data_IF_762903628682
#
_entry.id   IF_762903628682
#
_cell.length_a   1.000
_cell.length_b   1.000
_cell.length_c   1.000
_cell.angle_alpha   90.00
_cell.angle_beta   90.00
_cell.angle_gamma   90.00
#
_symmetry.space_group_name_H-M   'P 1'
#
loop_
_entity.id
_entity.type
_entity.pdbx_description
1 polymer ?
#
# COMPACT_ATOMS: atom_id res chain seq x y z
N UNK A 1 25.66 -29.48 13.01
CA UNK A 1 26.42 -29.31 11.82
C UNK A 1 27.31 -28.10 11.51
N UNK A 2 27.96 -28.28 10.27
CA UNK A 2 28.80 -27.50 9.92
C UNK A 2 29.36 -26.65 9.09
N UNK A 3 28.75 -24.92 9.32
CA UNK A 3 28.31 -24.09 9.04
C UNK A 3 29.51 -24.14 7.46
N UNK A 4 29.08 -24.07 6.30
CA UNK A 4 29.83 -23.38 4.92
C UNK A 4 30.61 -22.23 5.31
N UNK A 5 32.00 -21.95 5.02
CA UNK A 5 32.73 -21.15 5.59
C UNK A 5 33.44 -20.91 4.43
N UNK A 6 33.25 -19.37 3.96
CA UNK A 6 33.72 -19.32 2.33
C UNK A 6 35.58 -19.38 2.43
N UNK A 7 36.38 -19.50 1.82
CA UNK A 7 37.63 -19.75 2.04
C UNK A 7 38.50 -18.21 1.35
N UNK A 8 39.37 -17.51 2.05
CA UNK A 8 40.11 -16.59 1.47
C UNK A 8 40.80 -16.70 0.50
N UNK A 9 41.20 -15.64 -0.40
CA UNK A 9 41.74 -15.68 -1.35
C UNK A 9 43.71 -16.14 -1.28
N UNK A 10 44.08 -15.82 -0.04
CA UNK A 10 45.41 -16.14 0.60
C UNK A 10 45.20 -17.44 1.01
N UNK A 11 44.15 -17.80 1.21
CA UNK A 11 43.84 -19.48 2.03
C UNK A 11 44.67 -20.50 0.17
N UNK A 12 43.83 -19.87 -0.34
CA UNK A 12 43.11 -20.45 -2.01
C UNK A 12 44.92 -20.53 -2.55
N UNK A 13 45.80 -18.91 -2.40
CA UNK A 13 46.54 -18.90 -3.03
C UNK A 13 48.08 -19.83 -2.16
N UNK A 14 47.92 -19.67 -0.73
CA UNK A 14 49.11 -20.48 0.10
C UNK A 14 48.26 -22.27 -0.51
N UNK A 15 47.38 -22.76 -0.58
CA UNK A 15 47.18 -23.93 -1.27
C UNK A 15 47.71 -24.36 -2.08
N UNK A 16 47.77 -23.35 -3.23
CA UNK A 16 48.16 -23.82 -4.70
C UNK A 16 49.23 -23.67 -5.09
N UNK A 17 49.82 -22.86 -3.72
CA UNK A 17 51.83 -23.08 -3.65
C UNK A 17 52.34 -24.19 -3.14
N UNK A 18 51.77 -24.91 -1.99
CA UNK A 18 52.20 -26.33 -1.23
C UNK A 18 51.18 -27.22 -2.72
N UNK A 19 50.40 -27.49 -3.32
CA UNK A 19 50.46 -28.17 -3.80
C UNK A 19 51.04 -28.24 -5.25
N UNK A 20 51.65 -27.04 -5.57
CA UNK A 20 52.71 -26.89 -7.03
C UNK A 20 53.56 -27.44 -6.68
N UNK A 21 54.38 -27.19 -4.84
CA UNK A 21 55.44 -27.46 -4.45
C UNK A 21 55.57 -29.00 -4.02
N UNK A 22 54.65 -29.10 -3.77
CA UNK A 22 54.47 -30.52 -3.17
C UNK A 22 54.50 -31.83 -4.89
N UNK A 23 53.95 -31.33 -5.61
CA UNK A 23 54.36 -32.14 -7.20
C UNK A 23 55.73 -32.13 -8.33
N UNK A 24 56.33 -31.21 -7.16
CA UNK A 24 58.01 -31.08 -7.51
C UNK A 24 57.59 -30.55 -8.97
N UNK A 25 56.89 -29.09 -9.14
CA UNK A 25 56.16 -28.49 -10.42
C UNK A 25 57.44 -27.40 -11.09
N UNK A 26 57.90 -27.77 -12.21
CA UNK A 26 58.98 -26.79 -13.01
C UNK A 26 58.82 -25.14 -12.50
N UNK A 27 57.32 -25.08 -12.01
CA UNK A 27 57.18 -23.49 -11.61
C UNK A 27 57.87 -23.49 -10.14
N UNK A 28 59.10 -22.57 -9.83
CA UNK A 28 59.47 -22.32 -8.97
C UNK A 28 59.70 -21.19 -8.44
N UNK A 29 59.01 -19.84 -8.70
CA UNK A 29 59.37 -18.55 -8.29
C UNK A 29 57.49 -18.03 -8.30
N UNK A 30 57.14 -17.91 -6.57
CA UNK A 30 55.82 -17.87 -6.33
C UNK A 30 56.03 -16.70 -5.78
N UNK A 31 57.13 -15.43 -5.79
CA UNK A 31 57.09 -14.13 -4.88
C UNK A 31 56.52 -13.24 -5.03
N UNK A 32 56.33 -12.08 -4.43
CA UNK A 32 55.39 -11.20 -4.89
C UNK A 32 55.91 -10.59 -6.57
N UNK A 33 55.07 -10.20 -7.22
CA UNK A 33 55.66 -9.43 -8.22
C UNK A 33 56.43 -10.41 -9.82
N UNK A 34 56.29 -11.57 -9.44
CA UNK A 34 56.31 -13.04 -10.32
C UNK A 34 55.23 -13.46 -11.25
N UNK A 35 55.35 -13.16 -12.22
CA UNK A 35 54.22 -13.82 -13.43
C UNK A 35 53.14 -14.80 -13.05
N UNK A 36 53.85 -15.94 -12.62
CA UNK A 36 53.16 -17.09 -12.00
C UNK A 36 52.39 -17.07 -10.57
N UNK A 37 53.22 -16.12 -9.84
CA UNK A 37 52.70 -15.56 -8.34
C UNK A 37 51.46 -14.80 -9.32
N UNK A 38 51.32 -13.87 -9.72
CA UNK A 38 50.06 -12.70 -10.40
C UNK A 38 48.80 -14.12 -11.17
N UNK A 39 49.57 -14.98 -11.55
CA UNK A 39 47.86 -15.92 -12.21
C UNK A 39 48.07 -16.38 -11.17
N UNK A 40 48.41 -16.85 -10.35
CA UNK A 40 47.98 -17.76 -9.19
C UNK A 40 46.75 -17.07 -8.43
N UNK A 41 47.23 -15.69 -8.03
CA UNK A 41 46.62 -14.81 -7.32
C UNK A 41 44.78 -14.61 -8.00
N UNK A 42 44.95 -14.25 -9.66
CA UNK A 42 44.11 -14.11 -10.31
C UNK A 42 43.05 -15.33 -10.49
N UNK A 43 43.42 -16.37 -10.20
CA UNK A 43 43.00 -17.74 -10.12
C UNK A 43 42.18 -17.77 -8.42
N UNK A 44 43.20 -17.77 -7.60
CA UNK A 44 42.69 -17.35 -6.20
C UNK A 44 41.86 -16.08 -5.91
N UNK A 45 41.99 -15.33 -6.43
CA UNK A 45 40.75 -14.66 -5.96
C UNK A 45 39.29 -14.92 -6.91
N UNK A 46 39.72 -15.30 -8.46
CA UNK A 46 38.13 -15.76 -8.64
C UNK A 46 37.53 -16.85 -7.84
N UNK A 47 37.98 -18.54 -7.46
CA UNK A 47 37.39 -19.22 -6.70
C UNK A 47 36.59 -18.28 -5.27
N UNK A 48 37.60 -17.79 -4.43
CA UNK A 48 37.11 -16.78 -3.03
C UNK A 48 35.90 -15.98 -3.66
N UNK A 49 36.16 -15.65 -5.03
CA UNK A 49 34.63 -14.91 -5.14
C UNK A 49 33.63 -15.77 -5.57
N UNK A 50 33.73 -16.47 -5.85
CA UNK A 50 32.86 -18.11 -6.39
C UNK A 50 32.39 -18.56 -4.96
N UNK A 51 33.27 -18.98 -3.78
CA UNK A 51 32.75 -19.09 -3.03
C UNK A 51 32.07 -18.40 -2.05
N UNK A 52 32.05 -17.36 -1.89
CA UNK A 52 31.26 -15.70 -1.25
C UNK A 52 29.96 -15.72 -1.84
N UNK A 53 30.19 -16.05 -3.27
CA UNK A 53 28.66 -15.79 -4.26
C UNK A 53 27.43 -16.97 -3.98
N UNK A 54 28.44 -18.27 -3.45
CA UNK A 54 27.24 -19.05 -3.34
C UNK A 54 26.87 -19.32 -1.91
N UNK A 55 28.00 -18.96 -0.95
CA UNK A 55 27.38 -18.80 0.52
C UNK A 55 25.98 -17.78 0.26
N UNK A 56 26.19 -16.29 -0.52
CA UNK A 56 25.18 -15.33 -0.30
C UNK A 56 24.03 -16.21 -1.90
N UNK A 57 24.32 -17.02 -1.82
CA UNK A 57 22.99 -17.66 -3.30
C UNK A 57 22.27 -18.64 -1.70
N UNK A 58 23.20 -18.97 -1.04
CA UNK A 58 22.19 -20.05 -0.23
C UNK A 58 21.48 -19.42 0.94
N UNK A 59 22.58 -18.64 1.28
CA UNK A 59 21.63 -18.05 2.43
C UNK A 59 20.62 -16.32 2.24
N UNK A 60 20.35 -16.64 1.13
CA UNK A 60 19.30 -15.73 -0.13
C UNK A 60 18.04 -16.83 -0.15
N UNK A 61 18.74 -18.38 -0.78
CA UNK A 61 17.75 -19.34 -1.12
C UNK A 61 16.95 -19.86 0.11
N UNK A 62 17.89 -19.83 1.64
CA UNK A 62 16.92 -20.41 2.47
C UNK A 62 16.11 -19.81 2.80
N UNK A 63 16.33 -18.33 2.53
CA UNK A 63 15.08 -17.13 3.18
C UNK A 63 13.78 -17.64 2.28
N UNK A 64 14.27 -17.28 0.82
CA UNK A 64 13.32 -17.18 0.02
C UNK A 64 12.53 -18.57 -0.37
N UNK A 65 13.30 -20.00 0.19
CA UNK A 65 12.55 -21.00 0.11
C UNK A 65 11.80 -21.20 1.23
N UNK A 66 11.92 -20.44 1.89
CA UNK A 66 10.68 -20.52 3.35
C UNK A 66 9.86 -20.03 2.93
N UNK A 67 9.69 -18.53 2.37
CA UNK A 67 8.97 -18.02 1.98
C UNK A 67 7.88 -18.79 0.88
N UNK A 68 8.31 -19.55 0.36
CA UNK A 68 7.74 -20.03 -1.22
C UNK A 68 6.98 -21.31 -0.27
N UNK A 69 7.41 -22.26 0.43
CA UNK A 69 7.17 -23.38 0.68
C UNK A 69 6.29 -23.06 1.89
N UNK A 70 6.00 -22.00 2.41
CA UNK A 70 4.44 -21.20 3.14
C UNK A 70 3.50 -20.13 1.92
N UNK A 71 3.70 -20.16 1.20
CA UNK A 71 2.60 -19.68 0.13
C UNK A 71 2.67 -17.98 -0.06
N UNK A 72 3.81 -17.16 0.93
CA UNK A 72 4.13 -15.77 1.49
C UNK A 72 4.71 -15.04 0.49
N UNK A 73 4.11 -14.53 -0.48
CA UNK A 73 4.27 -13.81 -1.74
C UNK A 73 4.48 -12.31 -1.42
N UNK A 74 5.42 -11.15 -1.73
CA UNK A 74 5.61 -10.23 -2.17
C UNK A 74 4.23 -9.65 -1.90
N UNK A 75 3.77 -8.64 -1.47
CA UNK A 75 2.32 -7.69 -1.84
C UNK A 75 2.43 -6.47 -2.87
N UNK A 76 1.86 -7.06 -3.91
CA UNK A 76 1.78 -5.71 -4.81
C UNK A 76 1.52 -4.31 -4.37
N UNK A 77 1.95 -3.30 -4.77
CA UNK A 77 1.60 -2.18 -4.38
C UNK A 77 -0.24 -1.45 -4.14
N UNK A 78 -0.10 -0.59 -3.51
CA UNK A 78 -1.54 -0.04 -3.41
C UNK A 78 -1.51 1.27 -4.16
N UNK A 79 -3.20 1.36 -4.44
CA UNK A 79 -3.26 2.21 -5.56
C UNK A 79 -3.56 3.25 -4.61
N UNK A 80 -3.11 4.48 -5.30
CA UNK A 80 -3.28 5.67 -4.43
C UNK A 80 -4.78 6.26 -4.91
N UNK A 81 -5.37 6.70 -3.59
CA UNK A 81 -7.57 7.02 -3.27
C UNK A 81 -6.71 8.82 -2.80
N UNK A 82 -8.03 9.21 -3.40
CA UNK A 82 -8.07 10.77 -3.04
C UNK A 82 -9.61 11.23 -3.38
N UNK A 83 -10.03 12.51 -3.02
CA UNK A 83 -11.40 13.38 -3.30
C UNK A 83 -10.92 14.11 -4.65
N UNK A 84 -12.06 14.14 -5.37
CA UNK A 84 -11.92 14.73 -6.28
C UNK A 84 -13.18 16.06 -6.33
N UNK A 85 -13.21 17.04 -6.93
CA UNK A 85 -14.09 17.95 -6.39
C UNK A 85 -14.62 18.74 -8.27
N UNK A 86 -15.81 18.23 -8.30
CA UNK A 86 -16.34 18.72 -9.61
C UNK A 86 -17.31 19.94 -9.38
N UNK A 87 -17.29 20.88 -10.24
CA UNK A 87 -17.36 22.24 -10.27
C UNK A 87 -18.40 22.36 -11.26
N UNK A 88 -19.64 22.94 -10.98
CA UNK A 88 -20.31 23.16 -12.01
C UNK A 88 -21.69 24.03 -11.59
N UNK A 89 -21.47 25.37 -12.34
CA UNK A 89 -22.53 26.28 -12.28
C UNK A 89 -23.86 26.65 -13.27
N UNK A 90 -24.58 26.90 -12.54
CA UNK A 90 -26.17 27.61 -13.53
C UNK A 90 -26.81 26.14 -14.43
N UNK A 91 -26.74 25.42 -13.86
CA UNK A 91 -27.70 24.00 -14.35
C UNK A 91 -28.80 24.19 -13.48
N UNK A 92 -30.13 23.39 -14.03
CA UNK A 92 -31.73 23.78 -13.50
C UNK A 92 -32.10 22.30 -13.27
N UNK A 93 -31.51 21.94 -14.04
CA UNK A 93 -31.78 20.47 -13.77
C UNK A 93 -30.44 19.83 -13.30
N UNK A 94 -30.78 18.23 -12.70
CA UNK A 94 -29.57 16.85 -12.09
C UNK A 94 -28.82 16.93 -13.28
N UNK A 95 -27.24 17.00 -12.63
CA UNK A 95 -25.84 16.60 -13.65
C UNK A 95 -25.48 15.24 -13.25
N UNK A 96 -25.96 14.16 -13.86
CA UNK A 96 -25.12 12.95 -13.77
C UNK A 96 -23.94 12.55 -14.35
N UNK A 97 -22.99 12.52 -13.62
CA UNK A 97 -21.78 11.95 -13.96
C UNK A 97 -21.72 10.81 -13.48
N UNK A 98 -21.53 9.72 -14.55
CA UNK A 98 -21.36 8.26 -14.84
C UNK A 98 -19.88 8.39 -13.62
N UNK A 99 -19.28 7.01 -14.04
CA UNK A 99 -18.12 6.51 -13.74
C UNK A 99 -16.83 6.98 -15.00
N UNK A 100 -16.34 7.78 -14.79
CA UNK A 100 -15.25 8.32 -15.63
C UNK A 100 -13.90 8.26 -15.08
N UNK A 101 -12.49 8.51 -16.26
CA UNK A 101 -11.51 8.07 -15.69
C UNK A 101 -10.78 9.58 -16.15
N UNK A 102 -9.78 9.87 -15.53
CA UNK A 102 -9.04 11.18 -16.15
C UNK A 102 -7.54 10.59 -16.27
N UNK A 103 -6.54 10.99 -17.19
CA UNK A 103 -5.67 10.83 -17.79
C UNK A 103 -4.86 12.36 -17.51
N UNK A 104 -3.84 12.10 -16.32
CA UNK A 104 -2.73 13.31 -15.55
C UNK A 104 -1.60 12.75 -16.70
N UNK A 105 -0.98 12.78 -17.71
CA UNK A 105 0.27 12.90 -18.28
C UNK A 105 0.87 11.35 -18.43
N UNK A 106 -0.46 10.55 -18.65
CA UNK A 106 0.29 9.38 -18.62
C UNK A 106 -0.44 8.40 -16.94
N UNK A 107 -0.57 8.98 -16.16
CA UNK A 107 -0.86 8.49 -14.48
C UNK A 107 -2.32 8.46 -14.68
N UNK A 108 -3.38 7.75 -14.56
CA UNK A 108 -4.40 7.01 -15.07
C UNK A 108 -5.46 6.82 -13.37
N UNK A 109 -6.44 8.04 -13.52
CA UNK A 109 -7.35 7.93 -12.37
C UNK A 109 -8.53 7.56 -12.68
N UNK A 110 -9.25 6.89 -12.12
CA UNK A 110 -11.09 6.17 -12.29
C UNK A 110 -11.63 6.91 -10.56
N UNK A 111 -12.97 7.37 -11.21
CA UNK A 111 -13.94 7.13 -10.16
C UNK A 111 -14.55 6.12 -9.72
N UNK A 112 -14.72 6.24 -8.39
CA UNK A 112 -15.31 4.94 -8.00
C UNK A 112 -17.03 4.61 -7.82
N UNK A 113 -17.51 5.77 -8.29
CA UNK A 113 -19.00 5.41 -8.24
C UNK A 113 -19.35 6.86 -8.69
N UNK A 114 -20.69 6.38 -9.60
CA UNK A 114 -21.67 7.73 -10.14
C UNK A 114 -22.05 8.69 -9.36
N UNK A 115 -22.21 9.69 -9.43
CA UNK A 115 -22.23 10.90 -8.76
C UNK A 115 -22.94 12.26 -9.66
N UNK A 116 -24.44 12.30 -8.50
CA UNK A 116 -25.33 13.59 -9.38
C UNK A 116 -24.99 14.77 -8.91
N UNK A 117 -24.81 15.64 -9.38
CA UNK A 117 -24.95 17.37 -8.89
C UNK A 117 -26.55 17.58 -8.86
N UNK A 118 -26.89 17.82 -7.75
CA UNK A 118 -27.91 18.61 -7.78
C UNK A 118 -28.32 19.60 -8.07
N UNK A 119 -29.65 20.45 -8.63
CA UNK A 119 -29.79 21.82 -8.96
C UNK A 119 -29.11 22.61 -7.88
N UNK A 120 -29.16 22.94 -6.62
CA UNK A 120 -29.27 23.65 -5.55
C UNK A 120 -27.60 23.81 -4.96
N UNK A 121 -27.26 22.91 -5.97
CA UNK A 121 -25.09 22.63 -5.68
C UNK A 121 -24.35 22.79 -6.43
N UNK A 122 -23.18 23.93 -6.23
CA UNK A 122 -22.58 24.01 -7.18
C UNK A 122 -21.07 23.59 -7.24
N UNK A 123 -20.92 22.62 -6.64
CA UNK A 123 -19.78 21.13 -6.21
C UNK A 123 -20.50 20.38 -5.69
N UNK A 124 -19.65 19.16 -6.14
CA UNK A 124 -19.87 18.06 -5.32
C UNK A 124 -18.63 17.48 -5.32
N UNK A 125 -18.10 16.48 -4.19
CA UNK A 125 -17.03 15.63 -4.27
C UNK A 125 -17.35 13.67 -4.89
N UNK A 126 -16.01 13.83 -5.50
CA UNK A 126 -16.33 12.33 -5.92
C UNK A 126 -15.23 11.45 -5.16
N UNK A 127 -14.76 10.46 -5.17
CA UNK A 127 -13.99 9.80 -4.72
C UNK A 127 -13.20 8.91 -6.01
N UNK A 128 -11.62 9.06 -6.33
CA UNK A 128 -11.26 8.23 -7.00
C UNK A 128 -10.07 7.82 -6.69
N UNK A 129 -9.74 6.69 -7.62
CA UNK A 129 -8.63 5.87 -7.58
C UNK A 129 -7.70 5.84 -8.47
N UNK A 130 -6.01 5.88 -8.31
CA UNK A 130 -5.25 5.33 -9.54
C UNK A 130 -5.53 4.21 -10.00
N UNK A 131 -6.07 4.20 -10.93
CA UNK A 131 -5.50 2.44 -12.24
C UNK A 131 -4.50 1.57 -11.62
N UNK A 132 -3.29 2.09 -11.88
CA UNK A 132 -2.10 1.54 -11.69
C UNK A 132 -1.88 1.90 -9.81
N UNK A 133 -1.16 0.68 -9.80
CA UNK A 133 -0.34 0.90 -8.06
C UNK A 133 0.82 1.53 -8.03
N UNK A 134 1.15 1.89 -6.69
CA UNK A 134 2.14 2.98 -6.73
C UNK A 134 2.45 3.90 -6.35
N UNK A 135 3.62 4.51 -5.88
CA UNK A 135 3.62 6.17 -5.52
C UNK A 135 3.71 6.91 -6.59
N UNK A 136 3.29 6.85 -7.80
CA UNK A 136 2.96 7.55 -8.77
C UNK A 136 1.62 8.16 -8.73
N UNK A 137 0.88 7.22 -8.23
CA UNK A 137 -0.51 8.08 -7.89
C UNK A 137 -0.80 8.75 -7.24
N UNK A 138 0.40 8.94 -5.60
CA UNK A 138 0.06 10.06 -5.35
C UNK A 138 0.43 11.36 -5.39
N UNK A 139 -0.51 12.07 -5.86
CA UNK A 139 -0.63 13.52 -5.98
C UNK A 139 -0.87 14.36 -5.26
N UNK A 140 0.09 15.84 -5.48
CA UNK A 140 -0.34 17.08 -4.60
C UNK A 140 -1.45 17.80 -5.10
N UNK A 141 -2.04 17.88 -4.20
CA UNK A 141 -3.36 19.24 -3.78
C UNK A 141 -3.17 20.24 -5.63
N UNK A 142 -4.21 20.20 -6.13
CA UNK A 142 -4.02 21.42 -7.55
C UNK A 142 -3.00 20.41 -8.27
N UNK A 143 -2.62 18.83 -8.32
CA UNK A 143 -2.30 18.66 -9.55
C UNK A 143 -2.97 18.02 -10.93
N UNK A 144 -4.53 17.93 -10.37
CA UNK A 144 -5.36 17.67 -11.29
C UNK A 144 -5.84 19.21 -11.45
N UNK A 145 -6.22 19.70 -12.85
CA UNK A 145 -7.40 20.80 -12.67
C UNK A 145 -7.91 20.91 -14.02
N UNK A 146 -8.50 20.46 -14.29
CA UNK A 146 -9.29 20.78 -16.07
C UNK A 146 -9.08 22.16 -16.44
N UNK A 147 -8.98 23.29 -15.82
CA UNK A 147 -9.57 24.63 -16.10
C UNK A 147 -8.20 24.99 -16.52
N UNK A 148 -6.95 24.45 -15.45
CA UNK A 148 -5.46 25.02 -16.55
C UNK A 148 -5.10 23.52 -17.28
N UNK A 149 -5.78 23.05 -17.67
CA UNK A 149 -5.36 22.03 -18.96
C UNK A 149 -5.21 20.88 -18.35
N UNK A 150 -4.84 20.48 -16.69
CA UNK A 150 -4.33 19.27 -16.50
C UNK A 150 -5.05 17.98 -15.86
N UNK A 151 -5.15 17.38 -17.09
CA UNK A 151 -5.71 15.90 -17.14
C UNK A 151 -7.49 15.92 -17.96
N UNK A 152 -6.71 14.82 -19.31
CA UNK A 152 -7.63 15.07 -20.01
C UNK A 152 -8.91 13.45 -19.46
N UNK A 153 -10.46 13.89 -19.31
CA UNK A 153 -11.32 13.29 -18.85
C UNK A 153 -11.51 11.98 -20.19
N UNK A 154 -12.10 11.23 -20.05
CA UNK A 154 -12.42 9.87 -20.86
C UNK A 154 -14.03 9.05 -20.07
N UNK A 155 -15.13 8.84 -20.52
CA UNK A 155 -15.56 9.85 -21.78
C UNK A 155 -15.85 11.10 -20.99
N UNK A 156 -16.44 11.55 -21.85
CA UNK A 156 -16.55 13.21 -21.86
C UNK A 156 -17.92 13.19 -20.83
N UNK A 157 -17.45 14.73 -20.00
CA UNK A 157 -18.54 14.94 -19.16
C UNK A 157 -19.51 16.11 -19.27
N UNK A 158 -20.22 16.58 -18.50
CA UNK A 158 -20.51 17.36 -19.16
C UNK A 158 -19.86 18.91 -19.05
N UNK A 159 -20.03 19.59 -20.19
CA UNK A 159 -19.65 20.31 -20.42
C UNK A 159 -19.58 21.41 -19.68
N UNK A 160 -18.06 22.40 -19.81
CA UNK A 160 -18.05 23.64 -18.45
C UNK A 160 -17.90 23.03 -17.03
N UNK A 161 -17.96 21.79 -17.12
CA UNK A 161 -17.69 20.91 -15.58
C UNK A 161 -15.80 21.30 -15.22
N UNK A 162 -15.68 22.02 -13.90
CA UNK A 162 -14.09 22.05 -13.72
C UNK A 162 -13.88 20.57 -12.48
N UNK A 163 -13.10 19.98 -13.21
CA UNK A 163 -12.75 18.79 -12.05
C UNK A 163 -11.15 18.79 -11.79
N UNK A 164 -11.17 19.40 -10.33
CA UNK A 164 -9.79 19.31 -9.80
C UNK A 164 -9.78 18.42 -8.31
N UNK A 165 -8.35 18.30 -7.63
CA UNK A 165 -8.27 17.48 -6.68
C UNK A 165 -7.66 18.42 -5.36
N UNK A 166 -8.89 18.91 -4.67
CA UNK A 166 -8.88 19.53 -3.46
C UNK A 166 -7.64 19.41 -2.44
N UNK A 167 -7.15 18.11 -2.12
CA UNK A 167 -6.43 17.52 -1.46
C UNK A 167 -5.22 16.56 -2.07
N UNK A 168 -4.30 16.37 -1.08
CA UNK A 168 -3.95 14.93 -2.23
C UNK A 168 -3.98 13.64 -1.95
N UNK A 169 -3.35 12.87 -3.43
CA UNK A 169 -4.31 11.68 -3.11
C UNK A 169 -2.86 10.91 -2.46
N UNK A 170 -3.43 10.00 -2.00
CA UNK A 170 -2.61 9.18 -0.81
C UNK A 170 -2.96 7.83 -0.81
N UNK A 171 -1.90 6.80 -0.19
CA UNK A 171 -2.72 5.56 0.02
C UNK A 171 -1.61 4.52 -1.27
N UNK A 172 -1.18 5.02 -2.21
CA UNK A 172 -0.51 4.48 -3.46
C UNK A 172 1.07 4.20 -2.56
N UNK A 173 1.19 2.83 -2.35
CA UNK A 173 2.74 2.12 -1.99
C UNK A 173 3.34 1.39 -3.33
N UNK A 174 4.43 1.21 -3.19
CA UNK A 174 5.29 0.66 -4.00
C UNK A 174 4.69 -0.76 -3.93
N UNK A 175 5.53 -1.88 -4.55
CA UNK A 175 5.59 -3.24 -4.24
C UNK A 175 5.97 -3.50 -2.58
N UNK A 176 5.86 -4.57 -2.07
CA UNK A 176 6.73 -4.51 -0.38
C UNK A 176 7.92 -5.03 -0.28
N UNK A 177 8.80 -4.42 0.21
CA UNK A 177 10.16 -4.71 0.55
C UNK A 177 10.20 -5.63 1.00
N UNK A 178 11.38 -6.15 0.84
CA UNK A 178 11.93 -7.48 1.40
C UNK A 178 11.75 -7.63 2.91
N UNK A 179 12.37 -6.15 4.11
CA UNK A 179 12.07 -6.44 4.76
C UNK A 179 10.43 -6.50 5.82
N UNK A 180 9.71 -5.43 4.64
CA UNK A 180 8.27 -5.57 5.03
C UNK A 180 7.90 -6.65 4.96
N UNK A 181 7.82 -7.84 4.56
CA UNK A 181 7.94 -9.12 4.20
C UNK A 181 8.18 -9.81 5.56
N UNK A 182 9.58 -9.14 5.11
CA UNK A 182 9.82 -10.29 6.67
C UNK A 182 9.32 -10.29 8.12
N UNK A 183 9.35 -8.35 8.30
CA UNK A 183 8.25 -8.15 9.48
C UNK A 183 6.67 -8.70 9.60
N UNK A 184 5.85 -8.73 8.22
CA UNK A 184 4.81 -9.68 7.87
C UNK A 184 4.70 -11.14 8.14
N UNK A 185 5.73 -11.90 7.87
CA UNK A 185 6.54 -13.31 7.94
C UNK A 185 6.31 -13.47 9.55
N UNK A 186 7.13 -12.59 10.40
CA UNK A 186 7.20 -12.92 11.82
C UNK A 186 5.73 -12.86 12.21
N UNK A 187 4.80 -11.60 11.58
CA UNK A 187 3.31 -11.73 12.43
C UNK A 187 2.35 -12.68 12.01
N UNK A 188 2.82 -13.20 10.56
CA UNK A 188 2.12 -14.58 10.04
C UNK A 188 2.32 -15.61 11.36
N UNK A 189 3.89 -16.09 11.27
CA UNK A 189 4.31 -17.02 12.93
C UNK A 189 3.98 -16.64 13.75
N UNK A 190 3.55 -15.60 14.31
CA UNK A 190 2.82 -15.10 15.55
C UNK A 190 1.38 -15.57 15.82
N UNK A 191 0.55 -15.81 14.56
CA UNK A 191 -0.50 -15.74 14.30
C UNK A 191 -0.75 -16.80 13.41
N UNK A 192 -0.27 -17.91 13.74
CA UNK A 192 -0.17 -19.23 12.95
C UNK A 192 -1.35 -19.85 13.98
N UNK A 193 -2.17 -19.32 15.34
CA UNK A 193 -3.16 -19.94 15.69
C UNK A 193 -4.14 -18.96 15.52
N UNK A 194 -4.65 -20.00 13.98
CA UNK A 194 -5.87 -19.11 13.46
C UNK A 194 -7.36 -19.02 14.92
N UNK A 195 -8.54 -18.30 14.03
CA UNK A 195 -9.85 -18.14 15.11
C UNK A 195 -9.48 -17.52 16.04
N UNK A 196 -8.04 -16.68 16.02
CA UNK A 196 -8.09 -15.34 17.14
C UNK A 196 -8.20 -14.24 16.40
N UNK A 197 -8.48 -13.03 17.20
CA UNK A 197 -8.58 -11.60 16.37
C UNK A 197 -7.41 -11.64 15.68
N UNK A 198 -5.68 -11.69 15.99
CA UNK A 198 -4.86 -11.37 14.98
C UNK A 198 -4.65 -12.88 14.26
N UNK A 199 -4.97 -13.31 14.50
CA UNK A 199 -5.19 -14.76 13.17
C UNK A 199 -5.56 -13.92 12.35
N UNK A 200 -7.22 -13.67 12.41
CA UNK A 200 -7.89 -13.71 11.32
C UNK A 200 -7.39 -11.69 10.96
N UNK A 201 -6.88 -10.85 11.54
CA UNK A 201 -6.81 -9.73 10.84
C UNK A 201 -5.34 -9.78 10.34
N UNK A 202 -4.71 -10.48 10.65
CA UNK A 202 -3.12 -10.57 9.42
C UNK A 202 -3.63 -11.66 8.57
N UNK A 203 -4.33 -12.95 8.65
CA UNK A 203 -4.79 -13.28 7.19
C UNK A 203 -5.54 -12.44 6.06
N UNK A 204 -5.93 -11.11 6.08
CA UNK A 204 -7.23 -10.70 6.03
C UNK A 204 -6.40 -9.23 5.16
N UNK A 205 -5.71 -8.82 6.21
CA UNK A 205 -4.21 -7.65 5.52
C UNK A 205 -3.51 -8.34 4.76
N UNK A 206 -3.38 -9.59 4.52
CA UNK A 206 -2.15 -10.40 3.92
C UNK A 206 -2.53 -10.32 2.58
N UNK A 207 -4.02 -9.72 2.16
CA UNK A 207 -4.51 -10.48 0.85
C UNK A 207 -4.48 -9.16 -0.02
N UNK A 208 -3.93 -9.34 -1.05
CA UNK A 208 -3.72 -7.77 -2.07
C UNK A 208 -4.86 -7.36 -2.07
N UNK A 209 -4.38 -5.78 -2.02
CA UNK A 209 -5.60 -4.64 -2.20
C UNK A 209 -6.29 -4.28 -1.02
N UNK A 210 -6.09 -4.90 0.23
CA UNK A 210 -6.49 -4.60 1.60
C UNK A 210 -5.69 -3.25 2.26
N UNK A 211 -6.25 -1.94 2.25
CA UNK A 211 -5.06 -1.11 2.91
C UNK A 211 -5.28 -1.15 4.41
N UNK A 212 -6.45 -1.28 4.85
CA UNK A 212 -6.41 -1.51 6.29
C UNK A 212 -8.10 -2.27 6.42
N UNK A 213 -7.99 -2.70 7.85
CA UNK A 213 -8.98 -3.87 8.03
C UNK A 213 -9.38 -3.95 9.71
N UNK A 214 -10.36 -3.98 10.01
CA UNK A 214 -10.87 -4.09 11.60
C UNK A 214 -11.79 -5.60 11.89
N UNK A 215 -11.35 -6.01 12.94
CA UNK A 215 -11.53 -7.10 13.29
C UNK A 215 -12.53 -6.85 14.70
N UNK A 216 -13.71 -7.30 14.47
CA UNK A 216 -14.97 -7.30 15.69
C UNK A 216 -15.07 -8.85 16.56
N UNK A 217 -15.77 -8.87 17.72
CA UNK A 217 -16.43 -10.45 17.91
C UNK A 217 -17.39 -9.81 18.71
N UNK A 218 -18.12 -11.11 19.12
CA UNK A 218 -19.51 -10.78 20.11
C UNK A 218 -20.25 -9.64 19.53
N UNK A 219 -20.31 -8.91 18.46
CA UNK A 219 -21.32 -8.05 18.20
C UNK A 219 -21.88 -8.74 16.99
N UNK A 220 -23.21 -8.21 17.08
CA UNK A 220 -24.28 -8.50 15.50
C UNK A 220 -24.33 -7.22 14.35
N UNK A 221 -23.45 -7.18 13.39
CA UNK A 221 -23.23 -6.43 12.31
C UNK A 221 -24.91 -5.91 11.87
N UNK A 222 -26.05 -6.12 12.13
CA UNK A 222 -27.22 -5.94 12.20
C UNK A 222 -27.71 -5.05 12.87
N UNK A 223 -27.49 -4.94 13.97
CA UNK A 223 -28.69 -4.63 15.20
C UNK A 223 -27.99 -3.98 16.03
N UNK A 224 -26.32 -4.15 16.09
CA UNK A 224 -25.20 -3.52 16.50
C UNK A 224 -24.77 -3.69 18.20
N UNK A 225 -26.06 -4.54 18.38
CA UNK A 225 -25.53 -4.84 19.80
C UNK A 225 -24.70 -6.26 20.26
N UNK A 226 -24.21 -6.46 21.45
CA UNK A 226 -23.63 -7.63 21.68
C UNK A 226 -24.53 -8.84 21.41
N UNK A 227 -23.90 -9.68 20.66
CA UNK A 227 -24.48 -11.32 20.23
C UNK A 227 -22.94 -12.14 20.58
N UNK A 228 -22.99 -12.93 21.08
CA UNK A 228 -22.25 -13.85 21.10
C UNK A 228 -21.86 -14.96 19.85
N UNK A 229 -20.90 -15.33 19.29
CA UNK A 229 -20.85 -16.58 18.13
C UNK A 229 -20.57 -15.07 16.84
N UNK A 230 -20.34 -14.25 16.68
CA UNK A 230 -20.24 -13.54 15.87
C UNK A 230 -18.83 -12.85 15.30
N UNK A 231 -18.29 -13.05 14.49
CA UNK A 231 -16.68 -12.10 14.01
C UNK A 231 -17.49 -11.71 12.85
N UNK A 232 -16.80 -10.16 12.74
CA UNK A 232 -17.03 -9.32 11.64
C UNK A 232 -15.70 -8.87 11.34
N UNK A 233 -15.99 -8.71 10.13
CA UNK A 233 -14.29 -8.13 9.86
C UNK A 233 -14.79 -6.55 8.25
N UNK A 234 -14.23 -5.91 8.77
CA UNK A 234 -14.84 -4.74 7.91
C UNK A 234 -13.05 -4.11 7.74
N UNK A 235 -13.28 -3.96 6.12
CA UNK A 235 -12.30 -4.13 5.12
C UNK A 235 -12.51 -2.61 4.45
N UNK A 236 -11.14 -1.74 4.38
CA UNK A 236 -11.06 -1.34 3.39
C UNK A 236 -9.89 -1.20 2.47
N UNK A 237 -9.96 -0.73 1.12
CA UNK A 237 -8.69 -0.40 -0.43
C UNK A 237 -8.66 0.58 -0.12
N UNK A 238 -8.83 1.62 0.70
CA UNK A 238 -8.67 3.11 0.75
C UNK A 238 -9.61 3.87 0.33
N UNK A 239 -10.52 3.04 -0.09
CA UNK A 239 -12.03 3.64 -0.68
C UNK A 239 -13.04 3.81 -0.10
N UNK A 240 -14.01 4.08 -0.07
CA UNK A 240 -15.50 3.84 0.93
C UNK A 240 -16.46 2.62 0.06
N UNK A 241 -15.78 2.59 -0.70
CA UNK A 241 -16.45 1.22 -1.53
C UNK A 241 -15.27 0.22 -2.39
N UNK A 242 -15.08 -0.76 -1.90
CA UNK A 242 -14.35 -1.49 -1.86
C UNK A 242 -14.81 -2.50 -3.31
N UNK A 243 -14.05 -2.89 -4.16
CA UNK A 243 -14.93 -4.10 -5.26
C UNK A 243 -15.42 -4.96 -4.37
N UNK A 244 -16.61 -6.19 -4.85
CA UNK A 244 -16.98 -7.33 -4.34
C UNK A 244 -16.82 -7.78 -4.40
N UNK A 245 -15.14 -8.07 -5.74
CA UNK A 245 -14.61 -8.70 -5.27
C UNK A 245 -13.63 -9.37 -4.60
N UNK A 246 -12.74 -8.08 -4.26
CA UNK A 246 -12.01 -8.13 -2.94
C UNK A 246 -12.71 -8.31 -1.53
N UNK A 247 -13.74 -8.06 -1.21
CA UNK A 247 -15.04 -8.83 0.08
C UNK A 247 -14.72 -10.22 -0.13
N UNK A 248 -15.38 -10.56 -1.86
CA UNK A 248 -15.52 -11.87 -1.56
C UNK A 248 -14.09 -13.00 -1.45
N UNK A 249 -12.97 -12.16 -1.77
CA UNK A 249 -11.81 -13.15 -1.88
C UNK A 249 -11.64 -13.06 0.06
N UNK A 250 -11.97 -11.91 0.87
CA UNK A 250 -11.60 -11.84 1.92
C UNK A 250 -12.67 -12.79 2.96
N UNK A 251 -13.92 -12.75 2.54
CA UNK A 251 -15.46 -13.90 2.85
C UNK A 251 -14.86 -15.21 2.43
N UNK A 252 -13.85 -15.68 1.03
CA UNK A 252 -13.53 -17.13 1.45
C UNK A 252 -11.87 -17.49 2.45
N UNK A 253 -11.35 -16.40 2.76
CA UNK A 253 -9.93 -16.60 3.22
C UNK A 253 -10.36 -16.83 4.77
N UNK A 254 -11.40 -15.95 5.30
CA UNK A 254 -11.80 -15.84 6.75
C UNK A 254 -12.77 -17.23 6.94
N UNK A 255 -13.41 -17.33 6.35
CA UNK A 255 -14.56 -18.89 6.24
C UNK A 255 -14.38 -19.51 5.63
N UNK A 256 -13.26 -19.79 4.71
CA UNK A 256 -12.94 -20.89 3.94
C UNK A 256 -13.65 -21.17 3.18
N UNK A 257 -13.48 -22.50 1.65
CA UNK A 257 -14.48 -23.12 1.14
C UNK A 257 -14.11 -24.67 0.88
N UNK A 258 -14.92 -25.13 1.07
CA UNK A 258 -14.75 -26.97 0.98
C UNK A 258 -14.18 -27.15 -0.07
N UNK A 259 -14.39 -26.54 -1.41
CA UNK A 259 -14.41 -26.75 -2.55
C UNK A 259 -12.68 -26.28 -2.82
N UNK A 260 -12.11 -25.90 -2.28
CA UNK A 260 -10.54 -24.99 -2.89
C UNK A 260 -9.74 -25.64 -1.22
N UNK A 261 -9.04 -26.63 -1.50
CA UNK A 261 -7.98 -27.01 -0.50
C UNK A 261 -7.01 -25.19 0.08
N UNK A 262 -6.69 -24.34 -1.11
CA UNK A 262 -5.88 -23.83 -0.77
C UNK A 262 -6.61 -22.36 0.43
N UNK A 263 -7.98 -22.97 0.50
CA UNK A 263 -8.85 -21.87 1.66
C UNK A 263 -9.48 -22.73 2.68
N UNK A 264 -8.81 -22.99 3.45
CA UNK A 264 -9.43 -23.87 4.60
C UNK A 264 -9.76 -22.99 6.34
N UNK A 265 -9.89 -21.75 5.45
CA UNK A 265 -10.60 -20.75 6.71
C UNK A 265 -9.82 -20.83 7.90
N UNK A 266 -10.17 -19.26 8.30
CA UNK A 266 -9.68 -18.98 9.93
C UNK A 266 -10.72 -19.05 10.89
N UNK A 267 -11.91 -18.50 10.60
CA UNK A 267 -13.13 -18.33 11.43
C UNK A 267 -13.02 -20.15 12.30
N UNK A 268 -13.77 -20.11 13.55
CA UNK A 268 -13.81 -21.35 13.64
C UNK A 268 -15.40 -21.99 13.66
N UNK A 269 -15.06 -23.47 12.94
CA UNK A 269 -16.19 -23.90 12.65
C UNK A 269 -17.66 -23.91 13.24
N UNK A 270 -18.76 -23.07 12.95
CA UNK A 270 -20.10 -22.86 13.65
C UNK A 270 -20.13 -21.31 13.99
N UNK A 271 -18.88 -20.39 14.15
CA UNK A 271 -18.70 -19.10 14.26
C UNK A 271 -19.43 -18.12 12.59
N UNK A 272 -20.44 -17.43 13.13
CA UNK A 272 -21.04 -16.88 11.67
C UNK A 272 -20.12 -15.40 11.88
N UNK A 273 -19.98 -15.38 10.42
CA UNK A 273 -19.19 -14.59 10.28
C UNK A 273 -19.43 -13.31 8.70
N UNK A 274 -19.10 -12.15 9.28
CA UNK A 274 -19.81 -11.14 8.16
C UNK A 274 -18.77 -10.21 7.79
N UNK A 275 -18.40 -10.43 6.19
CA UNK A 275 -17.21 -9.35 5.90
C UNK A 275 -18.12 -8.32 5.06
N UNK A 276 -17.33 -7.32 5.34
CA UNK A 276 -17.95 -6.19 4.80
C UNK A 276 -17.50 -4.55 4.67
N UNK A 277 -17.74 -3.60 3.70
CA UNK A 277 -16.87 -2.48 3.91
C UNK A 277 -16.42 -1.89 5.02
N UNK A 278 -15.44 -1.05 5.31
CA UNK A 278 -15.25 0.08 6.41
C UNK A 278 -16.81 1.05 6.05
N UNK A 279 -17.60 1.22 7.30
CA UNK A 279 -18.65 2.12 6.87
C UNK A 279 -18.01 3.80 7.18
N UNK A 280 -17.75 4.58 5.66
CA UNK A 280 -17.42 5.34 5.90
C UNK A 280 -18.38 6.85 6.49
N UNK A 281 -18.40 7.42 7.41
CA UNK A 281 -19.63 8.62 8.00
C UNK A 281 -19.08 9.94 7.78
N UNK A 282 -19.71 10.92 6.77
CA UNK A 282 -19.33 11.99 6.38
C UNK A 282 -19.74 12.68 7.96
N UNK A 283 -18.93 13.75 7.97
CA UNK A 283 -18.72 14.55 9.13
C UNK A 283 -18.70 16.27 8.54
N UNK A 284 -20.35 16.80 8.67
CA UNK A 284 -20.71 18.26 8.46
C UNK A 284 -19.64 19.10 9.01
N UNK A 285 -18.67 19.78 8.73
CA UNK A 285 -18.21 20.74 9.41
C UNK A 285 -18.56 22.58 8.74
N UNK A 286 -19.14 22.94 9.55
CA UNK A 286 -19.13 24.87 9.56
C UNK A 286 -18.24 25.53 10.54
N UNK A 287 -17.62 26.19 9.48
CA UNK A 287 -16.67 26.98 10.37
C UNK A 287 -16.53 28.17 10.20
N UNK A 288 -16.54 29.39 10.73
CA UNK A 288 -16.04 30.80 10.74
C UNK A 288 -14.26 31.41 10.98
N UNK A 289 -14.10 31.99 9.58
CA UNK A 289 -12.82 32.13 10.39
C UNK A 289 -12.91 34.09 9.77
N UNK A 290 -11.94 34.60 10.58
CA UNK A 290 -11.21 35.72 10.09
C UNK A 290 -9.94 35.94 9.65
N UNK A 291 -9.52 36.77 8.41
CA UNK A 291 -8.29 36.78 7.69
C UNK A 291 -8.06 38.58 8.27
N UNK A 292 -6.64 38.25 9.07
CA UNK A 292 -5.91 39.92 9.27
C UNK A 292 -5.57 40.50 7.76
N UNK A 293 -6.07 41.45 7.62
CA UNK A 293 -6.39 42.79 6.94
C UNK A 293 -4.58 42.93 6.75
N UNK A 294 -4.24 43.08 4.69
CA UNK A 294 -3.31 42.46 4.49
C UNK A 294 -3.07 41.10 4.27
N UNK A 295 -3.59 40.17 4.21
CA UNK A 295 -3.06 38.75 3.37
C UNK A 295 -2.98 38.56 2.15
N UNK A 296 -1.95 38.38 1.18
CA UNK A 296 -1.58 38.82 -0.22
C UNK A 296 -2.89 37.86 -0.90
N UNK A 297 -3.63 36.70 -0.08
CA UNK A 297 -4.38 35.46 -0.89
C UNK A 297 -5.31 36.27 -0.65
N UNK A 298 -6.24 35.85 -1.94
CA UNK A 298 -7.79 36.05 -1.92
C UNK A 298 -8.69 34.89 -1.29
N UNK A 299 -10.08 35.62 -0.43
CA UNK A 299 -10.81 34.76 0.39
C UNK A 299 -11.08 33.59 0.18
N UNK A 300 -11.51 33.27 -1.13
CA UNK A 300 -11.38 31.93 -1.83
C UNK A 300 -10.01 30.99 -1.70
N UNK A 301 -9.09 31.61 -2.04
CA UNK A 301 -7.91 30.84 -1.68
C UNK A 301 -7.84 30.51 -0.50
N UNK A 302 -8.39 31.23 0.70
CA UNK A 302 -7.55 30.44 2.22
C UNK A 302 -8.93 29.45 2.65
N UNK A 303 -9.72 30.19 2.14
CA UNK A 303 -11.19 28.30 2.30
C UNK A 303 -10.63 27.35 2.04
N UNK A 304 -9.84 27.06 0.43
CA UNK A 304 -9.25 26.03 -0.57
C UNK A 304 -8.45 25.40 0.87
N UNK A 305 -7.57 26.30 1.10
CA UNK A 305 -6.01 25.83 2.14
C UNK A 305 -6.78 25.13 3.43
N UNK A 306 -7.72 26.18 4.46
CA UNK A 306 -8.73 25.70 4.89
C UNK A 306 -8.91 24.13 4.80
N UNK A 307 -10.19 24.07 3.75
CA UNK A 307 -10.51 22.75 3.47
C UNK A 307 -9.91 21.65 3.44
N UNK A 308 -8.78 22.07 2.04
CA UNK A 308 -7.50 20.86 2.59
C UNK A 308 -6.97 20.40 3.46
N UNK A 309 -6.47 21.87 4.70
CA UNK A 309 -5.95 21.20 5.74
C UNK A 309 -6.67 20.30 6.48
N UNK A 310 -7.90 20.53 6.39
CA UNK A 310 -9.04 19.36 7.44
C UNK A 310 -9.21 18.26 6.51
N UNK A 311 -9.19 18.28 5.62
CA UNK A 311 -9.31 16.89 4.59
C UNK A 311 -8.05 16.37 5.05
N UNK A 312 -7.04 16.78 4.97
CA UNK A 312 -5.52 16.47 5.05
C UNK A 312 -5.51 15.16 6.52
N UNK A 313 -5.67 16.13 7.48
CA UNK A 313 -5.73 15.86 8.72
C UNK A 313 -6.36 14.37 8.78
N UNK A 314 -7.71 14.39 8.46
CA UNK A 314 -8.75 13.27 8.74
C UNK A 314 -7.85 11.59 8.37
N UNK A 315 -7.79 12.22 6.63
CA UNK A 315 -6.83 11.34 5.82
C UNK A 315 -5.65 10.82 6.00
N UNK A 316 -5.17 11.96 7.48
CA UNK A 316 -3.73 10.49 8.13
C UNK A 316 -4.12 9.62 8.94
N UNK A 317 -5.65 9.67 9.50
CA UNK A 317 -5.53 9.25 10.98
C UNK A 317 -6.03 7.40 10.61
N UNK A 318 -5.46 6.61 11.01
CA UNK A 318 -5.66 5.13 10.75
C UNK A 318 -7.19 4.16 10.81
N UNK A 319 -7.83 3.61 10.47
CA UNK A 319 -9.29 2.98 10.71
C UNK A 319 -9.62 2.61 11.94
N UNK A 320 -10.62 3.45 12.34
CA UNK A 320 -11.58 3.25 13.93
C UNK A 320 -10.50 4.26 14.77
N UNK A 321 -9.85 5.01 14.74
CA UNK A 321 -9.07 6.40 15.23
C UNK A 321 -10.29 7.47 16.00
N UNK A 322 -10.42 7.93 17.02
CA UNK A 322 -11.49 9.17 17.17
C UNK A 322 -10.67 10.69 16.24
N UNK A 323 -11.50 11.21 15.71
CA UNK A 323 -10.96 12.79 15.49
C UNK A 323 -12.00 13.45 16.44
N UNK A 324 -10.28 14.32 16.58
CA UNK A 324 -10.06 15.08 17.88
C UNK A 324 -10.48 16.32 17.91
N UNK A 325 -11.50 17.24 18.03
CA UNK A 325 -12.03 18.49 17.35
C UNK A 325 -11.01 19.83 18.00
N UNK A 326 -10.25 19.51 19.31
CA UNK A 326 -9.41 20.72 19.46
C UNK A 326 -8.10 20.22 17.96
N UNK A 327 -7.60 19.11 17.57
CA UNK A 327 -6.80 18.66 16.71
C UNK A 327 -7.21 19.44 15.10
N UNK A 328 -8.30 19.19 15.14
CA UNK A 328 -8.63 19.55 13.62
C UNK A 328 -8.97 21.27 13.64
N UNK A 329 -9.00 21.41 14.77
CA UNK A 329 -9.39 23.01 14.69
C UNK A 329 -8.03 23.64 14.58
N UNK A 330 -6.83 23.09 15.71
CA UNK A 330 -5.33 23.38 15.21
C UNK A 330 -5.14 23.34 13.86
N UNK A 331 -5.25 22.28 13.43
CA UNK A 331 -5.27 22.17 11.83
C UNK A 331 -5.65 22.93 10.51
N UNK A 332 -6.56 23.36 11.14
CA UNK A 332 -7.44 24.26 9.85
C UNK A 332 -6.63 25.66 10.14
N UNK A 333 -6.58 25.98 11.48
CA UNK A 333 -6.01 27.37 11.67
C UNK A 333 -4.53 27.28 11.38
N UNK A 334 -3.73 26.50 11.63
CA UNK A 334 -2.39 26.55 10.93
C UNK A 334 -2.52 26.54 9.60
N UNK A 335 -3.26 26.67 8.60
CA UNK A 335 -3.34 25.70 7.06
C UNK A 335 -2.72 27.08 6.04
N UNK A 336 -2.25 28.25 6.84
CA UNK A 336 -1.19 29.36 5.79
C UNK A 336 0.07 29.09 6.77
#
# INVERSE_FOLDING_TARGET
>A
MQQYIPRADVEYRQAMVNYLVGRASRLSNFGPGSRIASLIEAIAITLARGDLDTKQGFDAEVVSGVYEVFGFPLLPGLKATGLLRLEHSGHTDPINYPIFTIDLFGQRFETVEPVILNPADSFIFVEARAIQPGVSGNIQPGAIDTLDGRGTISPQIEPGTRVWNPAKFSGGTQQETAESRAARFRDFINSLGRSTIRGIYNAVISIPGVAGAVVNQNINPISLLEEAGWVNVYVSDGTSSPPPSLLAEVEKVVVGDLSDPDYQGYAAAGVRTFVGPVDVKPISVSYQYVVREGSGDSDAAIGALIDAAGIGYVNSLPIGQDILFETLHGRMLTAH
#
